data_IF_006927481848
#
_entry.id   IF_006927481848
#
_cell.length_a   1.000
_cell.length_b   1.000
_cell.length_c   1.000
_cell.angle_alpha   90.00
_cell.angle_beta   90.00
_cell.angle_gamma   90.00
#
_symmetry.space_group_name_H-M   'P 1'
#
loop_
_entity.id
_entity.type
_entity.pdbx_description
1 polymer ?
#
# COMPACT_ATOMS: atom_id res chain seq x y z
N UNK A 1 -29.29 29.68 54.84
CA UNK A 1 -28.21 29.49 54.94
C UNK A 1 -28.27 29.30 53.01
N UNK A 2 -26.91 29.87 52.21
CA UNK A 2 -26.39 29.89 51.16
C UNK A 2 -27.09 28.39 50.28
N UNK A 3 -27.53 28.14 49.67
CA UNK A 3 -27.49 27.31 48.51
C UNK A 3 -26.19 26.58 48.16
N UNK A 4 -25.80 25.12 48.27
CA UNK A 4 -24.91 24.23 47.05
C UNK A 4 -25.18 23.57 46.31
N UNK A 5 -24.00 23.13 45.05
CA UNK A 5 -24.74 22.81 43.90
C UNK A 5 -25.07 21.18 44.64
N UNK A 6 -25.21 20.51 45.68
CA UNK A 6 -25.65 19.50 45.88
C UNK A 6 -27.05 20.08 46.50
N UNK A 7 -27.41 20.79 46.83
CA UNK A 7 -29.37 21.44 47.16
C UNK A 7 -29.27 21.74 45.92
N UNK A 8 -29.02 22.03 44.49
CA UNK A 8 -29.75 22.49 43.57
C UNK A 8 -30.09 21.77 42.69
N UNK A 9 -29.61 20.44 42.99
CA UNK A 9 -30.26 18.68 42.85
C UNK A 9 -31.89 18.80 43.17
N UNK A 10 -31.73 18.69 44.42
CA UNK A 10 -33.63 19.30 45.32
C UNK A 10 -34.57 19.91 44.65
N UNK A 11 -33.79 20.93 43.81
CA UNK A 11 -34.83 22.20 43.51
C UNK A 11 -35.14 22.09 42.36
N UNK A 12 -34.22 21.54 41.11
CA UNK A 12 -34.53 21.38 40.32
C UNK A 12 -33.80 19.92 39.34
N UNK A 13 -33.98 19.08 39.42
CA UNK A 13 -33.87 17.82 38.61
C UNK A 13 -33.12 18.15 36.96
N UNK A 14 -32.13 17.07 36.80
CA UNK A 14 -31.50 17.66 35.01
C UNK A 14 -30.39 18.11 35.09
N UNK A 15 -30.10 18.52 36.08
CA UNK A 15 -28.87 19.72 36.30
C UNK A 15 -27.54 18.79 36.08
N UNK A 16 -26.89 19.91 34.93
CA UNK A 16 -25.03 19.47 35.12
C UNK A 16 -24.47 19.67 36.37
N UNK A 17 -23.22 19.16 36.53
CA UNK A 17 -22.10 19.31 37.92
C UNK A 17 -22.44 21.26 37.81
N UNK A 18 -22.27 21.42 36.29
CA UNK A 18 -21.39 23.15 36.03
C UNK A 18 -22.85 23.96 36.39
N UNK A 19 -23.80 23.54 35.67
CA UNK A 19 -25.36 24.47 35.79
C UNK A 19 -25.84 23.99 37.18
N UNK A 20 -25.36 23.04 37.74
CA UNK A 20 -25.89 23.42 39.50
C UNK A 20 -25.13 24.29 40.27
N UNK A 21 -24.15 24.40 39.92
CA UNK A 21 -22.85 25.27 40.83
C UNK A 21 -23.51 26.67 40.24
N UNK A 22 -24.05 27.39 39.06
CA UNK A 22 -24.17 28.63 38.48
C UNK A 22 -25.97 28.58 39.04
N UNK A 23 -26.83 27.91 39.44
CA UNK A 23 -27.81 28.08 39.70
C UNK A 23 -27.78 28.44 41.41
N UNK A 24 -26.98 27.63 41.73
CA UNK A 24 -26.76 27.98 43.52
C UNK A 24 -25.81 29.49 43.51
N UNK A 25 -25.57 29.91 42.76
CA UNK A 25 -24.72 31.17 42.37
C UNK A 25 -26.10 32.52 42.46
N UNK A 26 -26.84 32.09 41.19
CA UNK A 26 -28.33 32.67 41.05
C UNK A 26 -28.99 33.22 42.15
N UNK A 27 -29.63 31.64 42.55
CA UNK A 27 -30.27 31.21 44.13
C UNK A 27 -29.74 32.40 45.39
N UNK A 28 -28.90 32.06 45.55
CA UNK A 28 -27.62 32.84 46.74
C UNK A 28 -27.82 34.72 46.11
N UNK A 29 -27.76 35.19 44.86
CA UNK A 29 -27.73 36.47 44.47
C UNK A 29 -29.27 36.96 44.46
N UNK A 30 -30.61 36.37 44.02
CA UNK A 30 -31.40 36.64 44.23
C UNK A 30 -32.06 36.68 45.89
N UNK A 31 -31.51 35.82 46.58
CA UNK A 31 -31.79 35.58 47.90
C UNK A 31 -31.15 36.87 49.02
N UNK A 32 -29.71 37.41 48.45
CA UNK A 32 -29.29 38.34 49.38
C UNK A 32 -29.95 39.67 48.28
N UNK A 33 -30.29 39.51 47.42
CA UNK A 33 -30.69 40.89 47.21
C UNK A 33 -32.47 41.36 47.48
N UNK A 34 -33.41 40.39 47.52
CA UNK A 34 -34.76 40.14 48.05
C UNK A 34 -34.54 40.61 49.78
N UNK A 35 -33.59 40.02 50.36
CA UNK A 35 -33.57 40.18 51.82
C UNK A 35 -32.79 41.66 51.99
N UNK A 36 -31.92 42.41 51.27
CA UNK A 36 -31.82 43.70 51.61
C UNK A 36 -32.93 44.83 51.18
N UNK A 37 -33.53 43.98 50.63
CA UNK A 37 -35.00 44.91 50.17
C UNK A 37 -36.21 44.25 51.11
N UNK A 38 -36.30 43.99 51.86
CA UNK A 38 -37.09 43.71 52.94
C UNK A 38 -38.38 43.01 52.26
N UNK A 39 -38.29 41.98 51.43
CA UNK A 39 -39.23 41.50 50.64
C UNK A 39 -39.77 40.25 52.07
N UNK A 40 -40.77 39.76 51.62
CA UNK A 40 -41.50 38.57 52.21
C UNK A 40 -41.09 37.42 50.76
N UNK A 41 -41.03 36.29 51.46
CA UNK A 41 -40.87 35.48 50.58
C UNK A 41 -39.40 34.86 49.91
N UNK A 42 -38.56 35.45 50.51
CA UNK A 42 -36.98 35.73 49.25
C UNK A 42 -36.89 34.16 49.05
N UNK A 43 -36.81 33.03 49.73
CA UNK A 43 -36.41 32.06 49.60
C UNK A 43 -37.48 30.92 48.49
N UNK A 44 -38.40 31.52 48.34
CA UNK A 44 -39.67 30.94 47.44
C UNK A 44 -39.27 31.87 46.13
N UNK A 45 -38.79 33.07 45.77
CA UNK A 45 -38.14 34.14 45.06
C UNK A 45 -36.93 33.90 44.58
N UNK A 46 -36.02 33.18 45.27
CA UNK A 46 -34.44 32.98 44.68
C UNK A 46 -34.94 31.65 43.72
N UNK A 47 -35.74 30.47 44.79
CA UNK A 47 -35.65 29.28 43.92
C UNK A 47 -36.67 29.29 42.40
N UNK A 48 -37.40 30.24 42.29
CA UNK A 48 -38.73 30.16 41.30
C UNK A 48 -37.45 31.57 40.09
N UNK A 49 -36.95 32.51 40.17
CA UNK A 49 -35.90 32.98 39.46
C UNK A 49 -34.70 32.23 38.67
N UNK A 50 -33.62 31.08 39.96
CA UNK A 50 -33.03 30.10 39.63
C UNK A 50 -33.65 29.30 38.24
N UNK A 51 -35.06 28.82 38.80
CA UNK A 51 -35.50 27.59 38.08
C UNK A 51 -35.88 27.91 36.73
N UNK A 52 -36.41 29.17 36.66
CA UNK A 52 -36.74 29.68 35.25
C UNK A 52 -35.72 29.45 34.32
N UNK A 53 -34.84 30.29 34.43
CA UNK A 53 -33.27 30.42 33.97
C UNK A 53 -32.75 28.98 33.40
N UNK A 54 -32.74 28.44 33.92
CA UNK A 54 -32.48 26.82 33.60
C UNK A 54 -33.26 26.21 33.24
N UNK A 55 -34.66 26.41 33.10
CA UNK A 55 -35.82 25.73 32.48
C UNK A 55 -35.89 26.47 30.64
N UNK A 56 -35.01 27.63 30.82
CA UNK A 56 -35.31 28.21 29.61
C UNK A 56 -33.71 27.96 28.79
N UNK A 57 -32.90 27.66 28.99
CA UNK A 57 -31.15 26.63 28.94
C UNK A 57 -32.01 25.32 28.58
N UNK A 58 -32.58 24.82 29.24
CA UNK A 58 -32.83 23.27 29.29
C UNK A 58 -33.85 23.21 28.06
N UNK A 59 -35.18 23.80 27.43
CA UNK A 59 -35.56 24.15 26.25
C UNK A 59 -35.17 24.73 25.26
N UNK A 60 -33.92 25.37 25.78
CA UNK A 60 -32.95 25.84 23.91
C UNK A 60 -32.25 24.58 23.62
N UNK A 61 -31.79 23.81 24.53
CA UNK A 61 -31.28 22.58 24.25
C UNK A 61 -31.82 21.49 23.23
N UNK A 62 -32.16 21.73 22.06
CA UNK A 62 -32.36 20.52 21.01
C UNK A 62 -32.01 19.36 21.05
N UNK A 63 -33.02 18.28 21.83
CA UNK A 63 -32.08 17.08 21.71
C UNK A 63 -32.44 16.36 21.11
N UNK A 64 -31.33 16.43 19.89
CA UNK A 64 -31.84 15.69 17.93
C UNK A 64 -30.95 14.50 19.00
N UNK A 65 -31.47 12.87 19.08
CA UNK A 65 -30.61 11.56 18.87
C UNK A 65 -30.48 11.43 17.73
N UNK A 66 -28.94 11.39 17.30
CA UNK A 66 -27.93 10.93 16.31
C UNK A 66 -27.20 9.55 16.22
N UNK A 67 -27.58 8.51 15.34
CA UNK A 67 -26.62 7.55 15.13
C UNK A 67 -25.68 7.80 14.51
N UNK A 68 -24.08 7.72 14.57
CA UNK A 68 -23.21 8.02 13.84
C UNK A 68 -22.17 7.11 13.54
N UNK A 69 -22.13 6.13 11.88
CA UNK A 69 -21.22 5.35 11.74
C UNK A 69 -19.79 5.68 11.83
N UNK A 70 -19.48 5.81 13.33
CA UNK A 70 -17.98 6.49 13.47
C UNK A 70 -16.77 5.17 13.01
N UNK A 71 -16.06 5.56 11.46
CA UNK A 71 -14.62 4.76 12.05
C UNK A 71 -13.48 4.68 12.75
N UNK A 72 -13.59 3.40 13.74
CA UNK A 72 -12.38 3.55 14.80
C UNK A 72 -11.23 4.72 14.37
N UNK A 73 -10.72 4.70 13.34
CA UNK A 73 -9.40 5.63 13.03
C UNK A 73 -9.94 7.02 13.04
N UNK A 74 -10.92 7.30 13.00
CA UNK A 74 -11.37 8.58 13.28
C UNK A 74 -11.72 9.16 14.60
N UNK A 75 -11.60 8.21 16.12
CA UNK A 75 -11.64 8.61 17.29
C UNK A 75 -10.16 8.35 18.09
N UNK A 76 -9.18 8.41 17.55
CA UNK A 76 -7.72 8.78 18.13
C UNK A 76 -7.65 10.20 18.41
N UNK A 77 -8.66 10.53 19.45
CA UNK A 77 -7.80 11.53 20.29
C UNK A 77 -6.59 11.64 20.57
N UNK A 78 -5.05 12.13 20.11
CA UNK A 78 -4.06 12.01 20.54
C UNK A 78 -3.72 13.01 21.58
N UNK A 79 -4.15 13.01 23.00
CA UNK A 79 -3.65 13.50 24.13
C UNK A 79 -2.98 14.17 24.07
N UNK A 80 -2.10 15.09 24.31
CA UNK A 80 -0.79 15.60 23.42
C UNK A 80 0.49 15.43 24.86
N UNK A 81 -0.23 14.46 25.69
CA UNK A 81 0.81 14.70 27.02
C UNK A 81 0.69 13.53 27.97
N UNK A 82 0.71 12.47 27.04
CA UNK A 82 1.14 11.34 27.30
C UNK A 82 1.84 10.37 26.95
N UNK A 83 3.07 10.69 27.63
CA UNK A 83 4.55 9.85 27.62
C UNK A 83 4.28 8.42 27.41
N UNK A 84 4.90 8.02 25.76
CA UNK A 84 4.95 6.70 24.93
C UNK A 84 5.05 5.47 25.61
N UNK A 85 4.32 5.39 26.90
CA UNK A 85 4.66 4.13 27.34
C UNK A 85 3.36 3.35 27.52
N UNK A 86 2.53 4.05 27.72
CA UNK A 86 0.88 3.27 27.79
C UNK A 86 0.52 3.07 26.69
N UNK A 87 1.06 2.54 25.80
CA UNK A 87 0.78 0.98 25.10
C UNK A 87 -0.33 0.58 25.37
N UNK A 88 -2.10 0.51 25.96
CA UNK A 88 -2.78 -0.36 26.63
C UNK A 88 -2.77 -1.50 25.85
N UNK A 89 -2.27 -2.38 25.74
CA UNK A 89 -2.12 -4.01 25.28
C UNK A 89 -3.63 -4.51 25.59
N UNK A 90 -4.49 -4.27 25.54
CA UNK A 90 -5.61 -5.36 25.32
C UNK A 90 -4.93 -6.54 24.69
N UNK A 91 -4.88 -7.09 25.68
CA UNK A 91 -4.62 -8.62 25.41
C UNK A 91 -5.51 -9.38 25.49
N UNK A 92 -5.97 -9.89 23.89
CA UNK A 92 -7.36 -10.10 23.60
C UNK A 92 -7.11 -11.52 24.06
N UNK A 93 -7.79 -12.31 24.61
CA UNK A 93 -7.74 -14.08 24.82
C UNK A 93 -7.40 -14.65 23.38
N UNK A 94 -6.33 -16.02 23.12
CA UNK A 94 -6.31 -16.64 22.47
C UNK A 94 -7.78 -16.90 21.83
N UNK A 95 -8.64 -17.02 20.79
CA UNK A 95 -10.00 -17.22 20.19
C UNK A 95 -10.65 -16.37 18.63
N UNK A 96 -9.81 -15.19 18.70
CA UNK A 96 -10.65 -14.86 17.45
C UNK A 96 -9.34 -13.97 16.56
N UNK A 97 -8.99 -14.59 16.02
CA UNK A 97 -7.66 -13.96 15.12
C UNK A 97 -8.97 -13.27 13.98
N UNK A 98 -9.36 -11.84 14.04
CA UNK A 98 -10.27 -10.94 13.10
C UNK A 98 -9.74 -11.15 11.67
N UNK A 99 -10.58 -11.52 10.99
CA UNK A 99 -9.70 -11.66 9.45
C UNK A 99 -9.88 -10.58 9.18
N UNK A 100 -9.20 -9.51 8.75
CA UNK A 100 -9.32 -7.96 8.13
C UNK A 100 -10.01 -8.53 6.39
N UNK A 101 -10.63 -7.16 6.28
CA UNK A 101 -11.66 -7.21 5.30
C UNK A 101 -11.28 -6.33 4.50
N UNK A 102 -11.54 -6.86 2.92
CA UNK A 102 -11.86 -5.84 2.06
C UNK A 102 -12.80 -4.68 1.41
N UNK A 103 -12.74 -3.40 1.62
CA UNK A 103 -13.47 -2.44 1.23
C UNK A 103 -13.33 -1.82 0.13
N UNK A 104 -13.78 -2.00 -0.59
CA UNK A 104 -13.73 -1.49 -2.37
C UNK A 104 -14.82 -1.63 -2.91
N UNK A 105 -15.10 -0.34 -3.77
CA UNK A 105 -15.90 0.59 -4.90
C UNK A 105 -15.04 0.67 -5.49
N UNK A 106 -15.11 -0.52 -6.76
CA UNK A 106 -14.39 -1.01 -7.99
C UNK A 106 -14.74 0.32 -9.08
N UNK A 107 -15.90 0.61 -9.23
CA UNK A 107 -16.54 1.70 -10.18
C UNK A 107 -17.65 2.31 -9.39
N UNK A 108 -18.05 3.82 -9.59
CA UNK A 108 -19.00 4.59 -9.10
C UNK A 108 -20.30 4.53 -9.92
N UNK A 109 -20.43 4.02 -10.90
CA UNK A 109 -21.65 4.26 -11.73
C UNK A 109 -21.59 5.07 -12.69
N UNK A 110 -20.81 6.42 -12.47
CA UNK A 110 -20.83 7.85 -12.89
C UNK A 110 -19.68 7.49 -14.36
N UNK A 111 -19.97 8.49 -15.18
CA UNK A 111 -19.41 8.42 -16.19
C UNK A 111 -17.76 8.50 -16.62
N UNK A 112 -17.03 8.09 -16.52
CA UNK A 112 -15.50 7.81 -16.66
C UNK A 112 -15.44 9.43 -18.50
N UNK A 113 -14.25 9.82 -17.67
CA UNK A 113 -14.02 11.26 -19.15
C UNK A 113 -12.49 10.89 -19.34
N UNK A 114 -12.47 11.07 -20.31
CA UNK A 114 -11.53 10.96 -20.77
C UNK A 114 -10.86 9.91 -21.18
N UNK A 115 -11.32 8.80 -21.74
CA UNK A 115 -11.01 7.13 -21.51
C UNK A 115 -10.38 7.40 -22.72
N UNK A 116 -8.70 7.13 -23.33
CA UNK A 116 -7.47 7.29 -24.17
C UNK A 116 -8.05 6.66 -25.72
N UNK A 117 -8.88 5.32 -25.38
CA UNK A 117 -9.86 4.39 -26.12
C UNK A 117 -11.29 5.10 -26.86
N UNK A 118 -11.87 5.28 -25.27
CA UNK A 118 -13.35 5.21 -25.39
C UNK A 118 -14.11 6.49 -24.93
N UNK A 119 -13.11 8.06 -25.21
CA UNK A 119 -13.63 8.93 -24.99
C UNK A 119 -14.44 8.96 -23.63
N UNK A 120 -15.77 9.62 -23.64
CA UNK A 120 -16.44 9.26 -22.52
C UNK A 120 -16.96 8.11 -22.23
N UNK A 121 -16.90 7.49 -21.35
CA UNK A 121 -17.39 6.06 -20.99
C UNK A 121 -18.72 6.39 -20.02
N UNK A 122 -18.97 5.30 -20.51
CA UNK A 122 -20.04 4.61 -18.96
C UNK A 122 -20.41 3.49 -19.46
N UNK A 123 -20.17 2.70 -17.92
CA UNK A 123 -20.46 0.93 -18.25
C UNK A 123 -21.47 0.59 -17.25
N UNK A 124 -22.39 0.04 -17.90
CA UNK A 124 -24.33 0.14 -17.50
C UNK A 124 -23.84 -1.01 -16.63
N UNK A 125 -24.17 -1.07 -15.54
CA UNK A 125 -24.59 -1.98 -14.29
C UNK A 125 -25.79 -3.00 -14.50
N UNK A 126 -26.38 -2.65 -14.95
CA UNK A 126 -27.75 -3.48 -15.70
C UNK A 126 -27.19 -4.76 -16.36
N UNK A 127 -26.33 -4.34 -17.12
CA UNK A 127 -25.82 -5.17 -18.08
C UNK A 127 -24.26 -5.84 -17.59
N UNK A 128 -24.19 -6.00 -16.23
CA UNK A 128 -22.85 -6.62 -15.99
C UNK A 128 -23.17 -8.24 -16.02
N UNK A 129 -22.14 -9.08 -16.27
CA UNK A 129 -21.93 -10.64 -16.16
C UNK A 129 -21.38 -10.95 -15.31
N UNK A 130 -21.17 -12.10 -14.60
CA UNK A 130 -20.33 -12.58 -14.14
C UNK A 130 -20.29 -14.35 -13.79
N UNK A 131 -19.55 -14.71 -15.21
CA UNK A 131 -20.11 -16.24 -15.33
C UNK A 131 -18.88 -17.03 -14.32
N UNK A 132 -18.01 -16.22 -13.28
CA UNK A 132 -16.82 -17.11 -12.66
C UNK A 132 -17.85 -17.03 -11.18
N UNK A 133 -17.28 -17.83 -10.32
CA UNK A 133 -17.68 -18.03 -8.82
C UNK A 133 -16.88 -16.97 -8.12
N UNK A 134 -15.43 -17.52 -8.63
CA UNK A 134 -14.34 -16.55 -8.19
C UNK A 134 -13.53 -15.41 -8.58
N UNK A 135 -13.29 -13.93 -8.31
CA UNK A 135 -12.66 -13.04 -9.21
C UNK A 135 -11.72 -12.40 -8.51
N UNK A 136 -10.23 -11.92 -9.27
CA UNK A 136 -8.88 -11.48 -8.28
C UNK A 136 -8.87 -10.32 -8.45
N UNK A 137 -8.37 -10.13 -6.84
CA UNK A 137 -8.02 -8.56 -6.97
C UNK A 137 -6.62 -8.44 -7.08
N UNK A 138 -6.07 -7.35 -8.15
CA UNK A 138 -4.93 -7.21 -8.29
C UNK A 138 -4.10 -6.09 -8.18
N UNK A 139 -3.09 -5.73 -7.83
CA UNK A 139 -2.64 -4.27 -7.96
C UNK A 139 -2.29 -3.93 -9.26
N UNK A 140 -2.43 -2.75 -9.47
CA UNK A 140 -2.72 -1.92 -10.84
C UNK A 140 -2.69 -3.21 -12.30
N UNK A 141 -3.57 -3.72 -11.82
CA UNK A 141 -4.05 -4.48 -13.26
C UNK A 141 -2.82 -6.19 -13.88
N UNK A 142 -2.05 -5.88 -12.92
CA UNK A 142 -0.97 -6.88 -12.73
C UNK A 142 -1.26 -8.19 -12.40
N UNK A 143 -1.29 -9.11 -13.82
CA UNK A 143 -1.64 -10.56 -13.33
C UNK A 143 -0.47 -11.17 -12.56
N UNK A 144 1.13 -10.92 -11.91
CA UNK A 144 2.01 -11.12 -11.19
C UNK A 144 1.65 -10.70 -9.88
N UNK A 145 1.09 -9.43 -9.58
CA UNK A 145 0.75 -8.92 -8.11
C UNK A 145 -0.79 -9.32 -7.92
N UNK A 146 -0.92 -10.49 -6.89
CA UNK A 146 -2.25 -10.79 -6.17
C UNK A 146 -2.17 -10.22 -4.75
N UNK A 147 -3.33 -9.82 -4.80
CA UNK A 147 -4.10 -8.80 -3.82
C UNK A 147 -4.97 -9.85 -2.75
N UNK A 148 -6.26 -10.06 -3.25
CA UNK A 148 -7.20 -10.72 -2.95
C UNK A 148 -8.15 -12.00 -3.78
N UNK A 149 -9.20 -12.75 -3.55
CA UNK A 149 -9.83 -12.92 -4.36
C UNK A 149 -11.33 -12.72 -3.65
N UNK A 150 -12.48 -12.26 -4.72
CA UNK A 150 -13.76 -12.32 -4.04
C UNK A 150 -14.61 -13.37 -4.72
N UNK A 151 -16.00 -13.29 -4.42
CA UNK A 151 -16.81 -13.86 -4.94
C UNK A 151 -17.45 -13.02 -6.13
N UNK A 152 -18.80 -13.12 -6.46
CA UNK A 152 -19.73 -12.16 -6.93
C UNK A 152 -19.64 -10.61 -6.15
N UNK A 153 -19.04 -9.86 -6.60
CA UNK A 153 -19.05 -8.19 -6.22
C UNK A 153 -20.55 -8.09 -6.56
N UNK A 154 -21.27 -7.02 -5.51
CA UNK A 154 -22.24 -6.06 -5.49
C UNK A 154 -22.52 -4.96 -5.82
N UNK A 155 -23.39 -5.13 -6.33
CA UNK A 155 -24.19 -3.55 -7.57
C UNK A 155 -25.36 -3.49 -6.63
N UNK A 156 -25.20 -2.12 -6.28
CA UNK A 156 -26.26 -1.24 -5.58
C UNK A 156 -26.15 0.30 -6.27
N UNK A 157 -26.87 1.50 -5.89
CA UNK A 157 -26.75 2.57 -6.54
C UNK A 157 -25.94 3.35 -6.39
N UNK A 158 -24.69 3.34 -5.35
CA UNK A 158 -23.49 3.82 -5.31
C UNK A 158 -22.51 3.13 -5.89
N UNK A 159 -23.06 2.23 -6.80
CA UNK A 159 -21.81 1.36 -7.96
C UNK A 159 -21.78 0.26 -7.75
N UNK A 160 -20.59 -0.53 -8.17
CA UNK A 160 -19.91 -1.96 -8.24
C UNK A 160 -19.25 -1.84 -7.05
N UNK A 161 -19.35 -2.84 -6.18
CA UNK A 161 -18.58 -2.80 -4.65
C UNK A 161 -17.70 -4.37 -4.83
N UNK A 162 -16.95 -4.39 -4.31
CA UNK A 162 -16.29 -5.91 -3.63
C UNK A 162 -17.16 -6.40 -2.36
N UNK A 163 -17.55 -7.68 -2.35
CA UNK A 163 -18.19 -8.18 -1.30
C UNK A 163 -16.97 -8.68 0.17
N UNK A 164 -17.09 -7.62 0.84
CA UNK A 164 -16.27 -7.66 1.95
C UNK A 164 -16.16 -9.19 2.76
N UNK A 165 -17.18 -9.48 3.17
CA UNK A 165 -17.68 -10.56 3.97
C UNK A 165 -16.70 -11.67 3.14
N UNK A 166 -16.76 -12.12 1.47
CA UNK A 166 -16.92 -13.04 1.01
C UNK A 166 -15.56 -12.88 -0.08
N UNK A 167 -14.54 -12.12 0.44
CA UNK A 167 -13.10 -11.68 -0.03
C UNK A 167 -12.35 -11.91 1.13
N UNK A 168 -11.13 -12.80 0.54
CA UNK A 168 -10.19 -13.28 1.03
C UNK A 168 -8.74 -12.81 0.54
N UNK A 169 -7.94 -12.26 1.70
CA UNK A 169 -6.45 -11.96 1.26
C UNK A 169 -5.68 -13.04 1.09
N UNK A 170 -4.70 -12.81 -0.55
CA UNK A 170 -3.36 -14.00 -0.11
C UNK A 170 -2.22 -13.72 0.62
N UNK A 171 -1.42 -14.71 0.64
CA UNK A 171 -0.29 -14.06 1.39
C UNK A 171 0.83 -14.25 0.55
N UNK A 172 0.56 -12.49 -0.05
CA UNK A 172 2.04 -12.33 -1.02
C UNK A 172 2.75 -10.83 -0.29
N UNK A 173 3.81 -10.44 -0.93
CA UNK A 173 4.16 -9.49 -0.17
C UNK A 173 3.29 -8.35 -0.64
N UNK A 174 2.85 -7.92 -1.77
CA UNK A 174 2.05 -6.93 -2.51
C UNK A 174 0.53 -6.96 -1.42
N UNK A 175 -0.09 -7.79 -0.96
CA UNK A 175 -1.45 -8.56 -0.10
C UNK A 175 -1.05 -7.76 1.30
N UNK A 176 0.26 -7.86 1.49
CA UNK A 176 0.64 -7.50 2.93
C UNK A 176 1.21 -6.19 2.64
N UNK A 177 1.77 -5.58 1.86
CA UNK A 177 1.74 -4.48 1.94
C UNK A 177 0.72 -3.40 1.56
N UNK A 178 0.13 -3.80 0.67
CA UNK A 178 -1.12 -2.88 0.41
C UNK A 178 -2.12 -2.74 1.67
N UNK A 179 -2.16 -3.96 2.83
CA UNK A 179 -2.69 -4.18 4.02
C UNK A 179 -2.06 -3.37 4.63
N UNK A 180 -0.85 -2.99 4.82
CA UNK A 180 -0.21 -2.41 5.98
C UNK A 180 -0.29 -0.71 5.40
N UNK A 181 -0.48 -0.06 4.27
CA UNK A 181 -0.69 0.93 3.72
C UNK A 181 -1.93 1.74 3.81
N UNK A 182 -2.86 0.41 3.90
CA UNK A 182 -4.15 0.81 4.47
C UNK A 182 -4.46 1.09 5.60
N UNK A 183 -3.79 0.18 6.32
CA UNK A 183 -3.79 1.15 8.12
C UNK A 183 -3.07 1.97 8.24
N UNK A 184 -2.09 2.59 7.60
CA UNK A 184 -1.74 4.13 7.71
C UNK A 184 -2.34 5.23 6.95
N UNK A 185 -3.42 4.64 6.01
CA UNK A 185 -4.27 5.85 6.05
C UNK A 185 -3.84 5.93 4.35
N UNK A 186 -3.50 5.25 3.14
CA UNK A 186 -3.51 5.62 2.16
C UNK A 186 -4.07 5.34 1.50
N UNK A 187 -4.42 6.60 0.61
CA UNK A 187 -5.74 6.28 -0.32
C UNK A 187 -5.86 6.13 -1.42
N UNK A 188 -5.67 4.48 -1.52
CA UNK A 188 -6.08 3.69 -2.70
C UNK A 188 -7.76 4.37 -3.47
N UNK A 189 -7.13 4.35 -4.39
CA UNK A 189 -8.26 4.14 -5.96
C UNK A 189 -8.50 2.50 -5.92
N UNK A 190 -9.29 2.82 -7.29
CA UNK A 190 -9.48 1.05 -7.42
C UNK A 190 -9.93 1.57 -9.16
N UNK A 191 -9.93 0.29 -9.87
CA UNK A 191 -9.90 -0.14 -11.15
C UNK A 191 -10.56 -0.98 -11.64
N UNK A 192 -11.41 -1.27 -12.66
CA UNK A 192 -12.30 -2.53 -13.50
C UNK A 192 -11.52 -2.88 -14.63
N UNK A 193 -11.69 -4.43 -14.75
CA UNK A 193 -10.97 -5.28 -16.04
C UNK A 193 -12.72 -5.10 -16.63
N UNK A 194 -13.12 -5.18 -17.68
CA UNK A 194 -14.24 -5.53 -17.83
C UNK A 194 -14.14 -6.06 -19.26
N UNK A 195 -14.82 -6.78 -20.23
CA UNK A 195 -14.88 -6.90 -21.53
C UNK A 195 -16.04 -6.51 -21.96
N UNK A 196 -16.35 -5.61 -22.93
CA UNK A 196 -17.46 -5.31 -23.47
C UNK A 196 -18.12 -5.91 -24.73
N UNK A 197 -18.90 -6.73 -24.38
CA UNK A 197 -19.55 -7.13 -25.61
C UNK A 197 -21.20 -6.91 -26.17
N UNK A 198 -21.77 -5.48 -25.53
CA UNK A 198 -22.52 -4.93 -26.99
C UNK A 198 -22.36 -3.30 -25.90
N UNK A 199 -21.42 -2.31 -27.01
CA UNK A 199 -21.08 -0.76 -27.32
C UNK A 199 -22.25 -0.41 -27.88
N UNK A 200 -22.86 0.89 -27.45
CA UNK A 200 -23.02 1.45 -27.65
C UNK A 200 -22.63 2.70 -28.11
N UNK A 201 -22.33 3.61 -29.08
CA UNK A 201 -21.49 4.87 -29.34
C UNK A 201 -22.52 6.23 -29.57
N UNK A 202 -22.19 6.70 -28.80
CA UNK A 202 -23.10 8.52 -28.18
C UNK A 202 -22.22 8.98 -29.78
N UNK A 203 -22.95 9.88 -30.73
CA UNK A 203 -22.17 10.77 -31.38
C UNK A 203 -22.79 12.00 -30.79
N UNK A 204 -21.96 12.92 -31.15
CA UNK A 204 -21.84 14.46 -30.71
C UNK A 204 -22.79 15.13 -30.74
N UNK A 205 -23.26 15.31 -30.17
CA UNK A 205 -25.07 16.58 -29.86
C UNK A 205 -26.06 15.20 -29.46
N UNK A 206 -25.69 14.02 -28.95
CA UNK A 206 -26.34 13.09 -28.48
C UNK A 206 -26.48 13.04 -27.08
N UNK A 207 -27.14 12.49 -26.44
CA UNK A 207 -26.69 12.19 -24.97
C UNK A 207 -27.76 11.17 -24.21
N UNK A 208 -27.17 10.30 -23.58
CA UNK A 208 -28.18 9.15 -22.90
C UNK A 208 -27.65 8.68 -21.76
N UNK A 209 -29.02 8.29 -21.12
CA UNK A 209 -29.22 7.64 -19.36
C UNK A 209 -28.53 6.50 -19.15
N UNK A 210 -27.14 6.67 -18.00
CA UNK A 210 -26.62 4.80 -17.76
C UNK A 210 -26.54 5.19 -16.34
N UNK A 211 -27.02 4.51 -15.59
CA UNK A 211 -27.04 4.03 -13.76
C UNK A 211 -28.05 5.74 -13.79
N UNK A 212 -28.20 6.23 -13.88
CA UNK A 212 -28.94 7.69 -13.14
C UNK A 212 -28.01 8.77 -13.78
N UNK A 213 -27.16 8.88 -14.48
CA UNK A 213 -26.09 9.30 -14.82
C UNK A 213 -26.52 10.05 -16.65
N UNK A 214 -26.26 11.16 -17.37
CA UNK A 214 -26.51 11.07 -18.44
C UNK A 214 -24.97 11.50 -19.22
N UNK A 215 -24.31 10.62 -19.74
CA UNK A 215 -23.48 10.80 -20.57
C UNK A 215 -23.64 11.72 -21.75
N UNK A 216 -23.20 12.46 -22.27
CA UNK A 216 -22.72 13.72 -23.59
C UNK A 216 -22.12 12.76 -24.40
N UNK A 217 -22.55 12.52 -25.82
CA UNK A 217 -21.37 12.53 -27.03
C UNK A 217 -20.42 13.17 -27.09
N UNK A 218 -19.39 13.84 -27.64
CA UNK A 218 -18.60 11.88 -28.19
C UNK A 218 -18.37 11.14 -27.06
N UNK A 219 -18.80 9.62 -27.14
CA UNK A 219 -19.06 8.88 -25.75
C UNK A 219 -19.37 7.71 -26.61
N UNK A 220 -18.70 6.58 -25.56
CA UNK A 220 -19.03 4.99 -25.59
C UNK A 220 -19.70 4.97 -24.11
N UNK A 221 -20.80 3.61 -24.89
CA UNK A 221 -21.72 3.12 -23.12
C UNK A 221 -21.63 1.80 -23.65
N UNK A 222 -20.96 0.81 -22.35
CA UNK A 222 -20.82 -1.02 -22.48
C UNK A 222 -22.39 -0.93 -22.11
N UNK A 223 -23.61 -1.31 -22.55
CA UNK A 223 -24.78 -1.89 -22.55
C UNK A 223 -24.59 -3.38 -21.93
N UNK A 224 -24.04 -4.35 -22.42
CA UNK A 224 -23.68 -6.10 -21.72
C UNK A 224 -22.05 -6.01 -22.13
N UNK A 225 -21.61 -6.42 -20.36
CA UNK A 225 -19.93 -6.84 -20.51
C UNK A 225 -20.24 -7.64 -19.24
N UNK A 226 -18.52 -8.02 -19.54
CA UNK A 226 -18.37 -9.14 -18.76
C UNK A 226 -17.00 -8.72 -17.58
N UNK A 227 -17.06 -8.73 -16.26
CA UNK A 227 -16.51 -8.83 -15.10
C UNK A 227 -15.29 -9.46 -15.53
N UNK A 228 -14.06 -9.25 -15.26
CA UNK A 228 -13.20 -9.98 -15.30
C UNK A 228 -12.16 -9.97 -14.30
N UNK A 229 -12.02 -8.97 -13.37
CA UNK A 229 -11.28 -8.51 -12.26
C UNK A 229 -11.48 -7.10 -11.60
N UNK A 230 -10.98 -6.89 -10.71
CA UNK A 230 -11.10 -5.57 -10.27
C UNK A 230 -9.64 -5.53 -9.18
N UNK A 231 -8.97 -3.97 -9.58
CA UNK A 231 -7.60 -3.98 -9.10
C UNK A 231 -7.53 -3.03 -8.14
N UNK A 232 -6.65 -2.96 -7.37
CA UNK A 232 -6.15 -1.57 -6.15
C UNK A 232 -5.29 -0.76 -7.14
N UNK A 233 -5.27 0.28 -6.95
CA UNK A 233 -4.80 1.20 -7.71
C UNK A 233 -4.43 2.34 -6.97
N UNK A 234 -3.48 3.15 -7.36
CA UNK A 234 -2.82 4.59 -6.87
C UNK A 234 -3.76 5.24 -7.42
N UNK A 235 -4.56 5.59 -9.06
CA UNK A 235 -4.76 5.88 -9.23
C UNK A 235 -5.62 5.09 -10.39
N UNK A 236 -6.82 5.48 -9.50
CA UNK A 236 -8.17 4.68 -10.40
C UNK A 236 -8.63 5.89 -11.93
N UNK A 237 -9.17 5.18 -12.83
CA UNK A 237 -9.55 5.88 -14.12
C UNK A 237 -11.07 6.90 -13.48
N UNK A 238 -11.74 6.18 -12.23
CA UNK A 238 -12.92 6.81 -11.95
C UNK A 238 -12.84 7.51 -10.59
N UNK A 239 -11.82 8.68 -10.84
CA UNK A 239 -12.03 9.41 -9.24
C UNK A 239 -12.31 9.07 -7.75
N UNK A 240 -13.78 8.27 -8.08
CA UNK A 240 -14.81 8.11 -7.21
C UNK A 240 -14.46 6.84 -6.35
N UNK A 241 -13.32 5.91 -6.90
CA UNK A 241 -12.97 4.82 -6.45
C UNK A 241 -12.56 4.98 -5.13
N UNK A 242 -12.69 4.24 -4.35
CA UNK A 242 -11.39 3.62 -2.90
C UNK A 242 -11.45 2.11 -2.86
N UNK A 243 -10.30 1.90 -1.92
CA UNK A 243 -10.16 0.36 -1.62
C UNK A 243 -9.38 0.96 -0.59
N UNK A 244 -9.63 -0.23 0.72
CA UNK A 244 -8.96 -0.13 1.86
C UNK A 244 -9.07 -1.55 2.13
N UNK A 245 -8.48 -1.74 2.83
CA UNK A 245 -8.03 -3.10 4.35
C UNK A 245 -8.24 -2.59 5.22
N UNK A 246 -9.50 -2.93 6.19
CA UNK A 246 -9.47 -2.75 7.82
C UNK A 246 -10.17 -4.55 8.37
N UNK A 247 -9.34 -3.99 9.87
CA UNK A 247 -9.70 -5.31 10.54
C UNK A 247 -10.78 -5.46 10.89
N UNK A 248 -12.03 -4.75 10.87
CA UNK A 248 -13.25 -4.98 11.80
C UNK A 248 -14.18 -4.50 11.28
N UNK A 249 -15.63 -4.78 10.97
CA UNK A 249 -16.79 -4.41 11.12
C UNK A 249 -17.21 -4.18 12.42
N UNK A 250 -16.75 -2.44 13.08
CA UNK A 250 -17.26 -1.89 13.98
C UNK A 250 -17.44 -0.32 13.91
N UNK A 251 -18.61 -0.06 12.88
CA UNK A 251 -18.99 1.23 13.30
C UNK A 251 -19.77 0.91 14.60
N UNK A 252 -18.98 1.26 15.86
CA UNK A 252 -19.40 1.55 17.21
C UNK A 252 -20.46 2.48 17.21
N UNK A 253 -21.47 2.07 16.89
CA UNK A 253 -23.11 3.47 17.29
C UNK A 253 -22.38 3.84 18.71
N UNK A 254 -21.63 5.17 18.43
CA UNK A 254 -21.58 5.73 19.40
C UNK A 254 -23.00 6.65 19.50
N UNK A 255 -23.76 6.56 20.51
CA UNK A 255 -24.40 7.48 20.88
C UNK A 255 -24.43 8.31 21.86
N UNK A 256 -24.21 9.29 20.80
CA UNK A 256 -23.54 10.69 21.42
C UNK A 256 -25.17 11.81 21.73
N UNK A 257 -24.72 12.07 22.83
CA UNK A 257 -25.59 13.45 23.44
C UNK A 257 -25.11 14.85 22.41
N UNK A 258 -25.14 15.01 21.37
CA UNK A 258 -24.74 16.64 21.01
C UNK A 258 -25.66 17.87 21.52
N UNK A 259 -24.92 18.42 22.43
CA UNK A 259 -25.46 19.84 22.62
C UNK A 259 -24.76 20.71 21.98
N UNK A 260 -25.79 20.96 20.80
CA UNK A 260 -25.78 22.13 20.13
C UNK A 260 -25.91 23.50 20.79
N UNK A 261 -24.97 23.94 21.03
CA UNK A 261 -25.19 25.58 21.87
C UNK A 261 -25.43 26.51 20.36
N UNK A 262 -26.45 26.81 20.06
CA UNK A 262 -26.91 27.88 19.10
C UNK A 262 -26.27 29.18 19.69
N UNK A 263 -25.10 29.82 18.68
CA UNK A 263 -24.64 30.77 19.24
C UNK A 263 -25.52 31.68 19.58
N UNK A 264 -25.60 32.85 19.93
CA UNK A 264 -27.05 33.82 20.20
C UNK A 264 -26.81 34.71 19.06
N UNK A 265 -27.67 34.81 18.31
CA UNK A 265 -28.18 35.71 17.26
C UNK A 265 -27.27 37.57 17.50
N UNK A 266 -26.48 38.04 16.90
CA UNK A 266 -25.54 38.79 16.91
C UNK A 266 -26.46 40.44 16.89
N UNK A 267 -27.62 40.36 17.52
CA UNK A 267 -28.16 41.68 17.54
C UNK A 267 -29.16 41.87 18.28
N UNK A 268 -28.59 41.80 19.89
CA UNK A 268 -29.37 42.22 20.81
C UNK A 268 -28.14 42.74 21.95
N UNK A 269 -27.38 43.49 22.14
CA UNK A 269 -27.43 44.34 23.21
C UNK A 269 -26.36 45.39 22.92
N UNK A 270 -27.30 46.30 22.49
CA UNK A 270 -26.52 47.75 23.28
C UNK A 270 -26.53 47.81 24.66
N UNK A 271 -25.38 48.70 25.22
CA UNK A 271 -25.43 49.04 26.69
C UNK A 271 -25.34 48.40 27.63
N UNK A 272 -24.61 47.98 28.37
CA UNK A 272 -24.09 48.58 29.57
C UNK A 272 -22.55 48.51 29.81
N UNK A 273 -22.07 49.04 31.01
CA UNK A 273 -20.58 49.14 31.46
C UNK A 273 -19.90 47.88 32.33
N UNK A 274 -18.92 47.72 32.41
CA UNK A 274 -18.46 47.69 33.28
C UNK A 274 -18.29 46.41 34.62
N UNK A 275 -17.90 44.78 34.36
CA UNK A 275 -16.74 44.34 35.40
C UNK A 275 -15.99 43.45 35.02
N UNK A 276 -14.75 43.04 34.92
CA UNK A 276 -13.95 42.23 35.29
C UNK A 276 -14.45 40.30 35.40
N UNK A 277 -14.07 39.46 34.74
CA UNK A 277 -13.97 38.24 35.41
C UNK A 277 -13.33 37.28 34.22
N UNK A 278 -12.08 37.64 34.06
CA UNK A 278 -10.99 36.52 33.15
C UNK A 278 -11.46 35.50 32.67
N UNK A 279 -11.23 35.25 31.17
CA UNK A 279 -10.46 33.93 30.56
C UNK A 279 -9.13 34.65 29.80
N UNK A 280 -8.33 35.06 30.32
CA UNK A 280 -7.11 35.02 29.57
C UNK A 280 -6.34 33.88 28.52
N UNK A 281 -6.51 34.17 27.70
CA UNK A 281 -5.40 33.19 26.74
C UNK A 281 -4.01 33.84 26.74
N UNK A 282 -2.72 33.13 27.44
CA UNK A 282 -2.10 33.92 28.09
C UNK A 282 -0.80 33.71 26.44
N UNK A 283 -0.87 35.25 25.78
CA UNK A 283 0.05 35.14 24.51
C UNK A 283 1.73 34.10 24.45
N UNK A 284 2.48 33.96 23.70
CA UNK A 284 3.62 33.24 24.18
C UNK A 284 4.54 34.23 24.22
N UNK A 285 4.35 35.63 24.40
CA UNK A 285 5.82 36.75 24.84
C UNK A 285 5.05 36.43 26.36
N UNK A 286 4.46 36.25 27.02
CA UNK A 286 4.02 36.84 28.10
C UNK A 286 4.74 35.35 28.97
N UNK A 287 4.63 34.42 28.72
CA UNK A 287 5.00 33.24 28.75
C UNK A 287 7.02 32.83 29.16
N UNK A 288 7.36 34.12 27.96
CA UNK A 288 8.78 33.58 27.73
C UNK A 288 9.40 34.84 28.84
N UNK A 289 8.74 36.04 29.58
CA UNK A 289 8.83 36.70 30.72
C UNK A 289 8.79 36.22 31.79
N UNK A 290 7.70 35.23 32.15
CA UNK A 290 7.35 35.17 33.50
C UNK A 290 8.13 33.97 33.63
N UNK A 291 8.75 32.90 32.91
CA UNK A 291 9.00 31.41 33.15
C UNK A 291 10.02 31.37 31.96
N UNK A 292 11.68 31.85 31.96
CA UNK A 292 12.24 31.71 31.11
C UNK A 292 13.14 30.19 31.21
N UNK A 293 13.30 29.85 32.59
CA UNK A 293 13.21 28.35 32.72
C UNK A 293 12.48 27.18 32.25
N UNK A 294 11.13 27.58 32.26
CA UNK A 294 10.40 26.40 31.49
C UNK A 294 10.80 26.57 30.18
N UNK A 295 10.94 27.52 29.05
CA UNK A 295 11.44 27.43 27.83
C UNK A 295 12.36 27.06 27.49
N UNK A 296 13.93 26.85 28.80
CA UNK A 296 14.66 26.76 28.03
C UNK A 296 15.25 24.95 28.32
N UNK A 297 14.08 24.48 28.99
CA UNK A 297 14.17 23.37 29.46
C UNK A 297 13.23 22.76 28.52
N UNK A 298 11.96 22.91 27.89
CA UNK A 298 10.85 22.52 26.60
C UNK A 298 11.84 22.57 25.39
N UNK A 299 12.93 23.76 25.23
CA UNK A 299 13.75 23.81 24.25
C UNK A 299 14.92 22.68 24.17
N UNK A 300 15.82 22.28 25.43
CA UNK A 300 16.65 21.49 25.22
C UNK A 300 15.70 20.33 25.28
N UNK A 301 15.13 19.66 25.93
CA UNK A 301 13.97 18.70 25.95
C UNK A 301 13.52 18.56 23.91
N UNK A 302 13.09 19.32 23.39
CA UNK A 302 12.92 18.92 21.90
C UNK A 302 13.78 19.12 21.33
N UNK A 303 15.24 19.71 21.65
CA UNK A 303 16.51 19.43 20.68
C UNK A 303 16.94 18.08 20.85
N UNK A 304 17.18 17.57 22.08
CA UNK A 304 17.50 16.39 22.33
C UNK A 304 16.68 15.24 21.77
N UNK A 305 15.12 15.12 21.59
CA UNK A 305 14.53 14.12 20.85
C UNK A 305 15.05 14.25 19.40
N UNK A 306 14.57 15.95 18.71
CA UNK A 306 15.19 15.71 17.57
C UNK A 306 16.58 15.20 17.46
N UNK A 307 17.78 15.62 18.45
CA UNK A 307 18.78 14.77 18.02
C UNK A 307 19.00 13.13 18.04
N UNK A 308 18.08 12.31 18.75
CA UNK A 308 17.68 11.09 18.53
C UNK A 308 17.28 10.59 17.38
N UNK A 309 16.00 11.16 17.30
CA UNK A 309 15.26 10.84 16.18
C UNK A 309 16.18 12.09 14.75
N UNK A 310 16.76 12.73 14.72
CA UNK A 310 18.07 12.73 13.60
C UNK A 310 18.90 11.31 13.70
N UNK A 311 19.42 11.01 14.51
CA UNK A 311 20.68 10.04 14.79
C UNK A 311 20.26 9.32 14.28
N UNK A 312 19.26 8.45 14.48
CA UNK A 312 18.22 7.02 14.14
C UNK A 312 18.07 6.92 12.46
N UNK A 313 18.09 7.88 12.22
CA UNK A 313 17.50 8.19 10.58
C UNK A 313 18.66 8.57 9.96
N UNK A 314 19.84 9.06 10.49
CA UNK A 314 21.45 8.95 9.67
C UNK A 314 22.02 7.41 9.45
N UNK A 315 21.75 6.69 11.44
CA UNK A 315 22.36 5.29 11.03
C UNK A 315 21.43 4.61 10.36
N UNK A 316 19.91 4.81 9.91
CA UNK A 316 19.38 3.94 9.29
C UNK A 316 19.85 4.20 7.34
N UNK A 317 19.80 5.67 7.13
CA UNK A 317 20.29 5.77 5.83
C UNK A 317 21.80 5.31 5.56
N UNK A 318 22.65 5.24 6.17
CA UNK A 318 23.78 4.99 6.52
C UNK A 318 24.21 3.42 6.06
N UNK A 319 23.39 2.75 6.48
CA UNK A 319 22.87 1.09 6.37
C UNK A 319 22.17 0.52 5.52
N UNK A 320 21.36 1.67 4.25
CA UNK A 320 20.87 1.84 3.52
C UNK A 320 21.68 1.97 2.50
N UNK A 321 22.81 2.99 2.45
CA UNK A 321 23.66 3.40 1.65
C UNK A 321 24.98 2.24 1.45
N UNK A 322 25.27 1.38 2.79
CA UNK A 322 26.13 0.51 2.49
C UNK A 322 25.92 -0.86 1.59
N UNK A 323 24.25 -1.03 1.89
CA UNK A 323 23.29 -2.12 0.98
C UNK A 323 23.43 -2.35 -0.14
N UNK A 324 23.03 -0.29 -0.51
CA UNK A 324 23.00 -0.41 -1.77
C UNK A 324 24.38 -0.11 -2.83
N UNK A 325 25.65 -0.16 -1.71
CA UNK A 325 27.10 -0.15 -2.58
C UNK A 325 27.32 -1.73 -2.81
N UNK A 326 26.73 -2.52 -2.06
CA UNK A 326 27.12 -4.10 -1.90
C UNK A 326 26.40 -4.59 -3.18
N UNK A 327 25.32 -4.21 -3.28
CA UNK A 327 24.44 -4.68 -4.44
C UNK A 327 24.89 -4.55 -5.46
N UNK A 328 25.70 -3.02 -5.79
CA UNK A 328 25.85 -2.20 -7.38
C UNK A 328 27.18 -2.78 -7.26
N UNK A 329 27.86 -3.32 -7.02
CA UNK A 329 29.27 -4.47 -6.58
C UNK A 329 28.53 -5.51 -7.06
N UNK A 330 27.71 -6.27 -6.71
CA UNK A 330 27.46 -7.67 -6.64
C UNK A 330 26.55 -7.66 -8.34
N UNK A 331 25.92 -6.33 -8.69
CA UNK A 331 25.77 -6.63 -10.16
C UNK A 331 26.79 -6.29 -10.67
N UNK A 332 27.37 -5.56 -10.50
CA UNK A 332 28.75 -4.90 -11.57
C UNK A 332 29.92 -6.33 -11.96
N UNK A 333 29.61 -7.23 -10.71
CA UNK A 333 30.13 -8.98 -11.17
C UNK A 333 29.82 -9.34 -11.85
N UNK A 334 28.33 -9.55 -11.39
CA UNK A 334 27.52 -10.41 -12.74
C UNK A 334 27.50 -10.23 -14.15
N UNK A 335 27.66 -8.62 -14.16
CA UNK A 335 27.57 -8.43 -16.00
C UNK A 335 28.90 -8.36 -16.45
N UNK A 336 30.13 -8.10 -15.63
CA UNK A 336 31.12 -8.41 -16.09
C UNK A 336 31.36 -10.03 -16.74
N UNK A 337 30.85 -11.04 -15.39
CA UNK A 337 31.01 -12.56 -15.70
C UNK A 337 29.78 -12.63 -16.70
N UNK A 338 29.27 -12.04 -16.94
CA UNK A 338 28.11 -12.27 -18.19
C UNK A 338 29.06 -11.84 -19.07
N UNK A 339 29.29 -10.75 -19.49
CA UNK A 339 30.18 -10.55 -20.94
C UNK A 339 31.65 -10.86 -21.62
N UNK A 340 32.54 -11.92 -20.24
CA UNK A 340 32.85 -12.45 -20.20
C UNK A 340 32.74 -14.07 -20.89
N UNK A 341 31.48 -14.25 -20.54
CA UNK A 341 31.05 -15.71 -21.16
C UNK A 341 30.31 -15.00 -22.66
N UNK A 342 29.82 -14.32 -23.07
CA UNK A 342 29.28 -14.27 -24.03
C UNK A 342 30.01 -13.68 -25.64
N UNK A 343 31.75 -13.32 -24.83
CA UNK A 343 32.52 -12.94 -25.47
C UNK A 343 33.30 -14.64 -25.87
N UNK A 344 33.09 -15.40 -25.19
CA UNK A 344 33.84 -16.71 -24.77
C UNK A 344 32.83 -17.81 -25.63
N UNK A 345 31.77 -17.71 -25.71
CA UNK A 345 31.02 -18.32 -26.64
C UNK A 345 31.14 -17.86 -27.73
N UNK A 346 30.88 -16.73 -28.08
CA UNK A 346 30.81 -16.37 -29.59
C UNK A 346 32.12 -16.39 -30.22
N UNK A 347 33.61 -16.56 -29.41
CA UNK A 347 34.77 -16.73 -30.39
C UNK A 347 34.59 -18.70 -30.00
N UNK A 348 34.32 -19.48 -29.28
CA UNK A 348 33.80 -20.45 -29.83
C UNK A 348 32.86 -20.72 -30.83
N UNK A 349 31.64 -20.03 -30.64
CA UNK A 349 31.06 -20.38 -32.30
C UNK A 349 32.00 -19.80 -33.34
N UNK A 350 32.67 -19.22 -33.63
CA UNK A 350 33.73 -18.48 -34.53
C UNK A 350 34.65 -20.07 -35.05
N UNK A 351 35.06 -19.86 -33.88
CA UNK A 351 36.43 -21.45 -33.80
C UNK A 351 35.59 -22.19 -34.72
N UNK A 352 34.01 -23.04 -34.36
CA UNK A 352 33.88 -23.91 -34.87
C UNK A 352 32.87 -23.83 -36.01
N UNK A 353 32.71 -22.52 -36.22
CA UNK A 353 32.20 -22.25 -37.87
C UNK A 353 33.42 -22.22 -38.80
N UNK A 354 34.40 -21.93 -38.11
CA UNK A 354 35.86 -21.90 -39.19
C UNK A 354 36.05 -23.11 -39.18
N UNK A 355 36.35 -24.44 -38.32
CA UNK A 355 37.05 -25.69 -38.40
C UNK A 355 36.11 -26.05 -39.05
N UNK A 356 34.60 -26.16 -39.17
CA UNK A 356 33.38 -26.69 -39.95
C UNK A 356 34.04 -26.52 -41.74
N UNK A 357 34.43 -25.35 -41.96
CA UNK A 357 34.64 -24.80 -43.32
C UNK A 357 35.99 -25.24 -43.34
N UNK A 358 37.01 -25.73 -42.74
CA UNK A 358 38.41 -26.63 -43.13
C UNK A 358 38.37 -27.73 -43.07
N UNK A 359 39.69 -28.24 -44.12
CA UNK A 359 39.66 -29.22 -44.59
C UNK A 359 40.47 -30.37 -43.16
N UNK A 360 40.18 -29.51 -41.69
CA UNK A 360 40.70 -30.35 -40.76
C UNK A 360 40.02 -31.54 -39.99
N UNK A 361 40.57 -32.50 -39.89
CA UNK A 361 40.17 -33.46 -39.26
C UNK A 361 39.82 -32.94 -37.88
N UNK A 362 38.03 -33.43 -37.26
CA UNK A 362 37.69 -33.25 -35.92
C UNK A 362 38.39 -33.86 -34.81
N UNK A 363 39.21 -35.05 -35.17
CA UNK A 363 40.45 -35.28 -33.45
C UNK A 363 41.54 -34.67 -33.66
N UNK A 364 41.35 -32.96 -34.22
CA UNK A 364 42.64 -32.02 -34.13
C UNK A 364 42.04 -31.09 -33.98
N UNK A 365 40.54 -30.83 -33.61
CA UNK A 365 39.72 -29.68 -33.08
C UNK A 365 40.53 -28.98 -32.22
N UNK A 366 40.73 -30.65 -31.07
CA UNK A 366 41.05 -29.78 -29.58
C UNK A 366 42.37 -29.45 -29.29
N UNK A 367 43.47 -29.61 -30.22
CA UNK A 367 44.65 -29.55 -30.53
C UNK A 367 44.54 -28.33 -31.30
N UNK A 368 44.15 -27.76 -32.11
CA UNK A 368 44.35 -26.23 -32.91
C UNK A 368 43.45 -25.24 -31.92
N UNK A 369 42.50 -25.43 -31.46
CA UNK A 369 41.57 -24.14 -30.70
C UNK A 369 42.11 -23.21 -29.82
N UNK A 370 43.74 -24.01 -28.93
CA UNK A 370 44.42 -23.51 -28.01
C UNK A 370 45.05 -22.59 -28.47
N UNK A 371 45.88 -22.26 -29.79
CA UNK A 371 46.39 -21.35 -30.06
C UNK A 371 46.21 -20.35 -30.95
N UNK A 372 44.79 -20.08 -30.97
CA UNK A 372 44.50 -18.61 -31.03
C UNK A 372 43.30 -18.36 -29.61
N UNK A 373 43.59 -17.34 -28.82
CA UNK A 373 42.86 -17.54 -27.13
C UNK A 373 42.31 -15.89 -28.28
N UNK A 374 41.13 -15.81 -27.88
CA UNK A 374 40.50 -14.88 -27.85
C UNK A 374 40.64 -13.59 -27.01
N UNK A 375 40.89 -13.75 -25.97
CA UNK A 375 41.54 -13.06 -25.23
C UNK A 375 42.24 -11.83 -25.17
N UNK A 376 43.42 -12.15 -26.79
CA UNK A 376 44.46 -11.23 -27.30
C UNK A 376 43.71 -10.21 -28.27
N UNK A 377 42.31 -10.69 -28.73
CA UNK A 377 41.28 -9.80 -29.13
C UNK A 377 40.32 -8.94 -28.96
N UNK A 378 40.07 -8.51 -27.48
CA UNK A 378 39.67 -7.71 -26.53
C UNK A 378 39.95 -6.42 -26.15
N UNK A 379 39.57 -5.37 -27.13
CA UNK A 379 40.40 -4.01 -26.52
C UNK A 379 39.09 -3.79 -26.32
N UNK A 380 39.39 -2.58 -24.83
CA UNK A 380 38.44 -1.77 -24.19
C UNK A 380 37.02 -2.01 -23.72
N UNK A 381 37.29 -4.13 -23.85
CA UNK A 381 35.86 -4.67 -23.23
C UNK A 381 35.03 -4.67 -24.74
N UNK A 382 35.34 -4.76 -25.74
CA UNK A 382 34.97 -5.03 -27.53
C UNK A 382 35.76 -6.01 -28.35
N UNK A 383 35.20 -6.75 -28.09
CA UNK A 383 35.70 -8.34 -28.71
C UNK A 383 35.73 -7.62 -30.45
N UNK A 384 37.23 -7.68 -31.25
CA UNK A 384 37.17 -7.56 -32.38
C UNK A 384 37.54 -9.01 -33.44
N UNK A 385 35.92 -9.20 -33.82
CA UNK A 385 36.14 -10.42 -34.79
C UNK A 385 36.66 -10.52 -35.90
N UNK A 386 36.86 -9.77 -36.42
CA UNK A 386 37.33 -9.24 -37.85
C UNK A 386 39.30 -9.84 -37.77
N UNK A 387 40.35 -9.56 -36.77
CA UNK A 387 40.94 -9.52 -36.38
C UNK A 387 40.97 -10.93 -36.12
N UNK A 388 40.48 -11.31 -35.27
CA UNK A 388 39.73 -12.66 -34.79
C UNK A 388 40.10 -13.79 -35.68
N UNK A 389 39.04 -13.60 -36.52
CA UNK A 389 38.73 -14.66 -37.82
C UNK A 389 39.91 -14.59 -38.79
N UNK A 390 40.57 -13.73 -39.12
CA UNK A 390 42.16 -13.36 -39.60
C UNK A 390 42.93 -14.38 -38.94
N UNK A 391 43.60 -14.00 -37.86
CA UNK A 391 44.32 -14.94 -37.08
C UNK A 391 43.88 -16.38 -36.75
N UNK A 392 42.69 -17.13 -37.00
CA UNK A 392 42.09 -18.24 -37.08
C UNK A 392 42.50 -18.62 -38.51
N UNK A 393 42.46 -17.89 -39.22
CA UNK A 393 42.16 -18.92 -40.94
C UNK A 393 43.66 -18.94 -41.29
N UNK A 394 45.31 -18.14 -40.69
CA UNK A 394 46.10 -17.93 -40.80
C UNK A 394 46.75 -19.04 -40.05
N UNK A 395 46.52 -19.55 -38.75
CA UNK A 395 46.41 -20.88 -37.99
C UNK A 395 45.76 -22.23 -39.06
N UNK A 396 44.80 -22.09 -39.13
CA UNK A 396 43.97 -22.90 -40.00
C UNK A 396 45.25 -23.61 -40.83
N UNK A 397 45.37 -22.58 -41.97
CA UNK A 397 46.41 -22.67 -43.11
C UNK A 397 47.56 -23.07 -42.73
N UNK A 398 48.51 -22.91 -41.74
CA UNK A 398 49.65 -23.39 -41.76
C UNK A 398 49.35 -24.54 -40.76
N UNK A 399 48.30 -25.59 -40.19
CA UNK A 399 48.20 -27.10 -39.64
C UNK A 399 47.81 -27.47 -41.13
N UNK A 400 46.76 -26.93 -42.15
CA UNK A 400 46.84 -27.94 -43.21
C UNK A 400 48.07 -27.70 -44.61
N UNK A 401 49.11 -27.05 -43.84
CA UNK A 401 50.70 -26.64 -44.81
C UNK A 401 51.18 -28.28 -44.16
N UNK A 402 51.29 -27.92 -43.06
CA UNK A 402 51.89 -29.36 -42.42
C UNK A 402 51.33 -30.51 -42.31
N UNK A 403 50.41 -30.76 -43.33
CA UNK A 403 49.79 -32.31 -43.35
C UNK A 403 48.96 -32.73 -42.86
N UNK A 404 48.22 -31.75 -41.72
CA UNK A 404 46.71 -32.15 -41.65
C UNK A 404 45.66 -32.30 -42.01
N UNK A 405 45.36 -31.99 -43.55
CA UNK A 405 44.77 -32.28 -44.54
C UNK A 405 44.00 -33.57 -44.78
N UNK A 406 42.79 -33.84 -44.95
CA UNK A 406 42.17 -35.52 -44.67
C UNK A 406 42.61 -36.63 -45.65
N UNK A 407 43.80 -36.26 -46.40
CA UNK A 407 44.54 -37.59 -46.93
C UNK A 407 45.38 -38.38 -46.24
N UNK A 408 44.86 -38.79 -45.20
CA UNK A 408 45.98 -40.66 -44.70
C UNK A 408 45.24 -41.34 -45.61
N UNK A 409 46.24 -41.67 -46.55
CA UNK A 409 46.42 -43.15 -46.71
C UNK A 409 47.48 -44.49 -46.17
N UNK A 410 46.67 -44.73 -45.44
CA UNK A 410 47.07 -46.06 -44.80
C UNK A 410 48.44 -46.21 -44.35
N UNK A 411 47.94 -47.34 -43.04
CA UNK A 411 48.82 -48.34 -42.58
C UNK A 411 49.54 -47.87 -41.17
N UNK A 412 49.36 -48.73 -40.11
CA UNK A 412 49.64 -49.01 -39.25
C UNK A 412 49.33 -49.30 -37.31
N UNK A 413 48.53 -50.04 -37.19
CA UNK A 413 47.48 -50.58 -35.99
C UNK A 413 49.29 -50.83 -35.22
N UNK A 414 49.53 -50.39 -33.99
CA UNK A 414 50.20 -50.50 -32.50
C UNK A 414 49.63 -50.18 -31.81
N UNK A 415 48.23 -50.95 -30.83
CA UNK A 415 47.68 -50.94 -29.82
C UNK A 415 49.06 -50.97 -28.88
N UNK A 416 49.27 -49.69 -28.09
CA UNK A 416 50.01 -49.96 -27.07
C UNK A 416 49.17 -49.42 -25.83
N UNK A 417 47.97 -50.49 -24.65
CA UNK A 417 47.33 -50.15 -23.92
C UNK A 417 48.04 -49.37 -22.97
N UNK A 418 47.84 -47.94 -22.79
CA UNK A 418 48.15 -47.09 -21.79
C UNK A 418 46.50 -46.88 -21.16
N UNK A 419 46.66 -47.70 -19.96
CA UNK A 419 45.23 -47.88 -19.13
C UNK A 419 45.22 -46.41 -18.54
N UNK A 420 44.41 -45.17 -18.89
CA UNK A 420 44.56 -43.77 -18.66
C UNK A 420 43.54 -43.65 -17.58
N UNK A 421 44.16 -43.88 -16.07
CA UNK A 421 42.97 -43.77 -14.68
C UNK A 421 42.03 -42.26 -15.01
N UNK A 422 42.20 -41.97 -15.79
CA UNK A 422 41.18 -40.58 -16.03
C UNK A 422 40.06 -41.30 -16.39
N UNK A 423 40.01 -42.03 -17.68
CA UNK A 423 38.74 -42.58 -18.12
C UNK A 423 37.62 -43.17 -16.93
N UNK A 424 37.89 -43.97 -16.12
CA UNK A 424 37.70 -44.26 -14.92
C UNK A 424 36.79 -43.52 -14.29
N UNK A 425 37.52 -42.24 -13.68
CA UNK A 425 36.82 -40.79 -13.02
C UNK A 425 35.49 -40.35 -13.44
N UNK A 426 36.10 -40.10 -14.83
CA UNK A 426 34.80 -39.44 -15.58
C UNK A 426 33.50 -40.46 -15.46
N UNK A 427 33.32 -41.88 -15.94
CA UNK A 427 32.44 -42.24 -16.14
C UNK A 427 31.94 -42.70 -14.44
N UNK A 428 32.73 -42.90 -13.50
CA UNK A 428 32.32 -42.78 -12.29
C UNK A 428 31.48 -40.81 -11.75
N UNK A 429 31.82 -39.96 -12.48
CA UNK A 429 31.35 -38.78 -11.98
C UNK A 429 30.09 -39.00 -12.86
N UNK A 430 30.18 -39.59 -13.98
CA UNK A 430 28.48 -39.68 -15.39
C UNK A 430 27.48 -40.52 -14.17
N UNK A 431 28.04 -41.36 -13.58
CA UNK A 431 26.74 -42.28 -13.13
C UNK A 431 26.42 -42.02 -11.75
N UNK A 432 27.15 -40.94 -10.98
CA UNK A 432 26.94 -40.33 -9.88
C UNK A 432 26.00 -39.13 -10.35
N UNK A 433 26.14 -37.94 -11.33
CA UNK A 433 25.09 -37.20 -11.84
C UNK A 433 24.31 -37.91 -12.34
N UNK A 434 23.71 -38.93 -13.16
CA UNK A 434 22.89 -39.73 -13.52
C UNK A 434 22.18 -40.47 -12.42
N UNK A 435 22.36 -40.67 -11.47
CA UNK A 435 22.01 -40.94 -9.66
C UNK A 435 20.88 -39.78 -9.33
N UNK A 436 21.39 -38.51 -9.30
CA UNK A 436 21.69 -37.19 -8.46
C UNK A 436 20.08 -36.55 -9.61
N UNK A 437 20.48 -36.65 -10.64
CA UNK A 437 19.36 -36.67 -11.81
C UNK A 437 17.81 -37.10 -11.71
N UNK A 438 18.12 -39.03 -11.53
CA UNK A 438 16.85 -39.71 -11.23
C UNK A 438 16.24 -38.99 -9.63
N UNK A 439 17.20 -39.54 -8.78
CA UNK A 439 16.82 -38.81 -7.34
C UNK A 439 15.77 -37.64 -7.72
N UNK A 440 16.54 -36.35 -8.18
CA UNK A 440 15.66 -34.97 -8.34
C UNK A 440 14.21 -35.05 -9.11
N UNK A 441 14.20 -35.77 -10.30
CA UNK A 441 12.94 -36.28 -10.95
C UNK A 441 11.98 -37.29 -10.55
N UNK A 442 12.55 -38.00 -9.04
CA UNK A 442 11.45 -38.45 -8.41
C UNK A 442 10.72 -38.17 -7.51
N UNK A 443 11.65 -36.88 -6.67
CA UNK A 443 11.29 -35.80 -5.65
C UNK A 443 10.24 -34.95 -6.60
N UNK A 444 10.37 -34.82 -7.62
CA UNK A 444 9.81 -33.68 -8.50
C UNK A 444 8.27 -34.57 -9.09
N UNK A 445 8.04 -35.84 -8.60
CA UNK A 445 7.13 -36.42 -9.42
C UNK A 445 6.91 -36.87 -10.66
N UNK A 446 8.16 -36.92 -11.21
CA UNK A 446 7.96 -37.34 -12.71
C UNK A 446 8.52 -38.84 -12.69
N UNK A 447 7.73 -39.87 -13.05
CA UNK A 447 8.25 -41.26 -13.46
C UNK A 447 9.40 -41.05 -14.50
N UNK A 448 10.24 -41.67 -14.30
CA UNK A 448 10.89 -42.08 -15.22
C UNK A 448 10.61 -43.23 -16.24
N UNK A 449 10.59 -43.34 -17.08
CA UNK A 449 10.43 -44.56 -17.92
C UNK A 449 12.05 -45.45 -18.11
N UNK A 450 12.17 -46.35 -17.36
CA UNK A 450 13.25 -47.39 -17.74
C UNK A 450 13.63 -47.83 -18.95
N UNK A 451 14.46 -47.37 -19.31
CA UNK A 451 15.43 -47.90 -20.73
C UNK A 451 15.83 -48.89 -20.69
N UNK A 452 15.07 -49.81 -21.65
CA UNK A 452 15.99 -51.37 -21.60
C UNK A 452 17.12 -51.27 -22.04
#
# INVERSE_FOLDING_TARGET
>A
MPWTAKDAKRHKKGLSPSQAKEWAKVANSVLASCQKEGGKDCEGKAIRVANSKFSELMDAEIKTEGSMGIPKGALRLIDPGVDSESNTILVFKEGDIQKKKLQMTVYSGKVLKDHWYWGSLAIDLSGAEFPKKKYPVLEDHRTDRKIAFTSKPLVDEKGLHVNPDKTEFVDTVESNEFQKLSEQGFPFEASLYGLPSVIERIDEGASVQVNGYTLKGPGSVWRKWTFKEASVCVFGHDTNTQSSSFSRTEKEDVEFEEIVHKKPDDNALSNTNQNEGGEKTMDLKELKEKHPELVQEIVKEAKTEVEKQFSTEVSELKIKNTNLGEKVLDLEKRESIRGENERKLRADFIWNEMLLSSDIPESLYEKVKPHVSYSKFVENGVFDEVKFKEAITNEIKDWVGKGAAKTVMGVGYQTKDVVDSQAASVLKQREKDDQTTNMLLNLAGVKTAAAK
#
